data_IF_152881141954
#
_entry.id   IF_152881141954
#
_cell.length_a   1.000
_cell.length_b   1.000
_cell.length_c   1.000
_cell.angle_alpha   90.00
_cell.angle_beta   90.00
_cell.angle_gamma   90.00
#
_symmetry.space_group_name_H-M   'P 1'
#
loop_
_entity.id
_entity.type
_entity.pdbx_description
1 polymer ?
#
# COMPACT_ATOMS: atom_id res chain seq x y z
N UNK A 1 -9.03 8.42 -22.66
CA UNK A 1 -7.41 9.26 -21.92
C UNK A 1 -7.04 9.03 -21.07
N UNK A 2 -5.73 8.64 -20.79
CA UNK A 2 -5.37 7.81 -19.67
C UNK A 2 -3.70 8.71 -19.44
N UNK A 3 -4.05 9.81 -19.36
CA UNK A 3 -2.88 10.80 -19.01
C UNK A 3 -2.17 10.65 -17.65
N UNK A 4 -2.89 10.23 -16.64
CA UNK A 4 -2.31 10.61 -15.05
C UNK A 4 -2.14 9.07 -14.45
N UNK A 5 -1.30 8.38 -15.03
CA UNK A 5 -0.48 7.41 -13.97
C UNK A 5 1.08 8.29 -13.94
N UNK A 6 0.98 8.74 -12.81
CA UNK A 6 1.47 7.86 -11.53
C UNK A 6 3.14 7.76 -11.53
N UNK A 7 3.48 8.34 -11.98
CA UNK A 7 5.43 8.31 -11.95
C UNK A 7 5.88 9.18 -10.96
N UNK A 8 6.74 8.84 -10.22
CA UNK A 8 7.55 9.67 -9.28
C UNK A 8 8.48 9.65 -9.69
N UNK A 9 9.74 10.89 -9.51
CA UNK A 9 10.80 11.38 -10.59
C UNK A 9 12.05 10.64 -9.26
N UNK A 10 12.73 10.13 -9.52
CA UNK A 10 13.41 9.21 -8.87
C UNK A 10 14.99 9.98 -8.99
N UNK A 11 15.50 10.25 -8.27
CA UNK A 11 16.96 10.79 -8.41
C UNK A 11 17.97 9.80 -7.94
N UNK A 12 18.95 8.87 -8.69
CA UNK A 12 20.34 7.94 -8.67
C UNK A 12 19.91 7.02 -9.23
N UNK A 13 19.74 6.49 -10.58
CA UNK A 13 20.48 5.23 -11.36
C UNK A 13 21.22 6.22 -12.51
N UNK A 14 22.56 6.18 -12.22
CA UNK A 14 23.23 6.65 -13.10
C UNK A 14 23.73 5.47 -13.91
N UNK A 15 23.26 6.61 -15.23
CA UNK A 15 23.82 7.10 -16.24
C UNK A 15 23.04 8.41 -16.77
N UNK A 16 23.95 8.98 -17.02
CA UNK A 16 23.86 10.37 -17.58
C UNK A 16 22.73 11.15 -17.96
N UNK A 17 22.56 12.19 -16.70
CA UNK A 17 21.01 12.90 -16.72
C UNK A 17 19.68 12.67 -16.95
N UNK A 18 19.41 11.57 -17.29
CA UNK A 18 18.34 11.04 -17.45
C UNK A 18 17.34 10.57 -16.03
N UNK A 19 16.34 11.87 -15.83
CA UNK A 19 15.24 11.61 -14.94
C UNK A 19 14.40 10.13 -15.21
N UNK A 20 14.36 9.36 -14.61
CA UNK A 20 14.06 7.90 -14.90
C UNK A 20 12.52 8.17 -14.08
N UNK A 21 11.65 7.77 -14.69
CA UNK A 21 10.08 8.22 -14.49
C UNK A 21 9.90 6.87 -13.90
N UNK A 22 9.27 6.33 -13.13
CA UNK A 22 9.38 5.32 -12.11
C UNK A 22 8.10 5.19 -12.05
N UNK A 23 6.61 4.16 -11.86
CA UNK A 23 5.94 4.47 -11.33
C UNK A 23 5.41 3.45 -9.80
N UNK A 24 4.67 3.86 -9.18
CA UNK A 24 5.25 3.74 -7.76
C UNK A 24 4.65 2.49 -7.43
N UNK A 25 4.43 1.23 -8.59
CA UNK A 25 4.53 -0.22 -8.29
C UNK A 25 5.94 -0.57 -8.34
N UNK A 26 6.69 0.09 -8.93
CA UNK A 26 8.61 -0.47 -8.34
C UNK A 26 9.22 -0.01 -6.87
N UNK A 27 8.14 0.68 -6.16
CA UNK A 27 8.95 1.75 -4.89
C UNK A 27 8.41 -0.11 -4.14
N UNK A 28 7.49 -0.68 -4.04
CA UNK A 28 6.93 -2.16 -3.50
C UNK A 28 7.14 -3.32 -3.94
N UNK A 29 7.67 -3.28 -5.80
CA UNK A 29 7.53 -4.67 -5.68
C UNK A 29 6.24 -5.37 -5.90
N UNK A 30 6.22 -7.28 -6.48
CA UNK A 30 5.10 -7.08 -6.87
C UNK A 30 4.48 -7.71 -5.47
N UNK A 31 3.27 -7.44 -5.39
CA UNK A 31 2.31 -7.49 -3.79
C UNK A 31 1.51 -9.04 -3.66
N UNK A 32 1.47 -9.08 -2.68
CA UNK A 32 1.15 -10.60 -1.80
C UNK A 32 -0.27 -11.22 -2.72
N UNK A 33 -0.43 -11.94 -2.62
CA UNK A 33 -1.46 -12.93 -3.52
C UNK A 33 -2.84 -12.26 -3.00
N UNK A 34 -3.64 -11.48 -3.51
CA UNK A 34 -5.14 -10.78 -2.91
C UNK A 34 -4.87 -9.63 -2.46
N UNK A 35 -3.86 -9.31 -2.26
CA UNK A 35 -3.77 -7.90 -1.06
C UNK A 35 -3.85 -6.83 -2.63
N UNK A 36 -4.70 -5.67 -2.35
CA UNK A 36 -4.77 -4.39 -3.35
C UNK A 36 -3.84 -3.60 -3.20
N UNK A 37 -3.01 -3.66 -2.29
CA UNK A 37 -1.99 -2.83 -1.64
C UNK A 37 -0.49 -3.56 -1.05
N UNK A 38 0.59 -2.91 -0.79
CA UNK A 38 1.51 -3.97 -0.31
C UNK A 38 1.44 -4.10 1.42
N UNK A 39 2.01 -4.84 2.15
CA UNK A 39 2.15 -5.09 3.44
C UNK A 39 2.10 -4.52 4.41
N UNK A 40 3.17 -3.24 3.92
CA UNK A 40 3.02 -2.48 4.86
C UNK A 40 1.85 -1.29 5.25
N UNK A 41 1.16 -1.41 4.72
CA UNK A 41 -0.08 -0.57 4.12
C UNK A 41 -1.19 -1.43 5.56
N UNK A 42 -0.55 -2.48 5.51
CA UNK A 42 -1.56 -3.61 6.40
C UNK A 42 -0.85 -4.06 7.81
N UNK A 43 -0.65 -2.96 8.71
CA UNK A 43 0.58 -3.30 9.91
C UNK A 43 0.15 -4.28 10.90
N UNK A 44 -0.95 -4.02 10.94
CA UNK A 44 -1.90 -5.24 11.72
C UNK A 44 -1.87 -6.82 11.24
N UNK A 45 -1.99 -6.97 9.79
CA UNK A 45 -2.04 -8.12 9.45
C UNK A 45 -0.81 -8.83 9.31
N UNK A 46 0.57 -7.80 8.98
CA UNK A 46 1.86 -8.45 9.21
C UNK A 46 2.30 -8.63 10.99
N UNK A 47 1.51 -8.21 11.71
CA UNK A 47 1.81 -8.38 13.32
C UNK A 47 1.18 -9.63 13.68
N UNK A 48 0.18 -9.73 13.07
CA UNK A 48 -1.09 -10.94 13.07
C UNK A 48 0.29 -11.86 12.81
N UNK A 49 0.52 -12.06 11.53
CA UNK A 49 1.64 -12.76 10.27
C UNK A 49 2.71 -13.32 11.68
N UNK A 50 3.39 -12.09 12.25
CA UNK A 50 4.78 -12.37 12.73
C UNK A 50 4.32 -13.31 13.91
N UNK A 51 2.78 -13.12 14.78
CA UNK A 51 2.82 -13.66 15.60
C UNK A 51 1.94 -14.65 15.59
N UNK A 52 1.70 -15.45 14.21
CA UNK A 52 1.08 -16.86 13.93
C UNK A 52 3.15 -17.31 13.89
N UNK A 53 3.81 -16.95 13.30
CA UNK A 53 5.15 -17.65 12.96
C UNK A 53 5.83 -18.18 14.59
N UNK A 54 5.78 -16.92 15.15
CA UNK A 54 6.05 -16.93 16.35
C UNK A 54 5.29 -17.85 17.43
N UNK A 55 4.07 -18.37 17.54
CA UNK A 55 3.73 -19.33 18.37
C UNK A 55 3.86 -20.66 17.47
N UNK A 56 3.80 -20.94 16.03
CA UNK A 56 4.42 -22.55 15.40
C UNK A 56 5.47 -23.10 15.71
N UNK A 57 6.56 -21.65 15.82
CA UNK A 57 7.55 -21.92 16.16
C UNK A 57 7.43 -22.79 18.10
N UNK A 58 7.01 -21.83 18.97
CA UNK A 58 6.83 -22.08 20.45
C UNK A 58 6.15 -23.73 20.31
N UNK A 59 4.94 -23.71 19.42
CA UNK A 59 4.02 -25.15 19.56
C UNK A 59 4.86 -26.26 19.00
N UNK A 60 6.03 -26.07 18.61
CA UNK A 60 6.66 -26.96 17.95
C UNK A 60 7.74 -27.06 18.66
N UNK A 61 8.42 -26.30 19.36
CA UNK A 61 9.47 -26.80 20.45
C UNK A 61 9.12 -27.00 21.67
N UNK A 62 8.04 -27.11 21.90
CA UNK A 62 7.01 -27.17 23.44
C UNK A 62 6.71 -29.03 22.99
N UNK A 63 7.04 -29.31 21.76
CA UNK A 63 6.76 -30.40 22.01
C UNK A 63 4.59 -30.91 21.83
N UNK A 64 3.86 -29.48 21.79
CA UNK A 64 2.22 -29.35 21.86
C UNK A 64 1.41 -30.15 20.15
N UNK A 65 2.63 -30.29 19.50
CA UNK A 65 2.38 -30.50 17.93
C UNK A 65 2.17 -32.54 17.85
N UNK A 66 1.47 -32.96 17.85
CA UNK A 66 1.18 -34.45 17.44
C UNK A 66 2.26 -34.92 16.43
N UNK A 67 3.18 -36.04 16.34
CA UNK A 67 4.18 -36.55 16.01
C UNK A 67 3.69 -36.83 13.92
N UNK A 68 2.37 -36.99 13.96
CA UNK A 68 2.01 -37.45 12.65
C UNK A 68 1.98 -35.94 12.18
N UNK A 69 1.49 -34.62 12.73
CA UNK A 69 1.41 -33.31 12.30
C UNK A 69 2.95 -32.61 11.57
N UNK A 70 3.84 -32.96 13.14
CA UNK A 70 5.05 -32.12 12.61
C UNK A 70 5.95 -31.81 11.55
N UNK A 71 6.10 -32.78 10.62
CA UNK A 71 6.22 -32.04 9.17
C UNK A 71 5.93 -31.43 8.83
N UNK A 72 4.20 -31.19 8.29
CA UNK A 72 2.65 -30.17 7.67
C UNK A 72 3.06 -29.05 8.82
N UNK A 73 3.42 -29.14 10.02
CA UNK A 73 3.31 -27.99 10.75
C UNK A 73 4.72 -27.13 10.52
N UNK A 74 6.04 -28.09 10.10
CA UNK A 74 7.05 -27.46 10.12
C UNK A 74 7.04 -26.84 8.36
N UNK A 75 6.21 -27.47 7.39
CA UNK A 75 6.41 -27.04 5.64
C UNK A 75 5.26 -25.32 5.94
N UNK A 76 4.02 -25.76 7.14
CA UNK A 76 3.93 -24.66 6.82
C UNK A 76 4.62 -23.18 7.64
N UNK A 77 5.00 -23.51 8.16
CA UNK A 77 5.89 -22.57 9.63
C UNK A 77 7.15 -22.03 7.85
N UNK A 78 7.66 -22.71 7.68
CA UNK A 78 9.03 -22.23 6.58
C UNK A 78 8.03 -21.59 5.44
N UNK A 79 7.09 -21.90 4.93
CA UNK A 79 5.92 -21.01 4.05
C UNK A 79 5.81 -19.53 4.88
N UNK A 80 5.51 -19.58 5.64
CA UNK A 80 4.48 -18.33 6.50
C UNK A 80 6.35 -17.67 7.05
N UNK A 81 7.35 -18.31 7.15
CA UNK A 81 8.88 -17.36 7.70
C UNK A 81 8.73 -17.24 5.92
N UNK A 82 9.29 -17.41 5.05
CA UNK A 82 9.54 -17.02 3.80
C UNK A 82 8.86 -16.00 3.40
N UNK A 83 7.23 -15.98 3.72
CA UNK A 83 6.52 -14.86 3.47
C UNK A 83 6.81 -13.44 3.92
N UNK A 84 7.19 -14.09 4.98
CA UNK A 84 7.81 -12.65 6.10
C UNK A 84 8.76 -12.34 5.97
N UNK A 85 9.48 -12.54 5.16
CA UNK A 85 10.85 -12.54 5.06
C UNK A 85 10.67 -11.47 4.11
N UNK A 86 10.02 -12.00 2.61
CA UNK A 86 9.95 -11.31 1.63
C UNK A 86 9.17 -9.90 2.30
N UNK A 87 8.19 -9.84 3.02
CA UNK A 87 6.93 -8.67 3.09
C UNK A 87 8.37 -7.72 3.93
N UNK A 88 9.30 -8.19 4.69
CA UNK A 88 10.43 -7.04 5.70
C UNK A 88 11.05 -6.65 4.03
N UNK A 89 11.74 -7.09 3.27
CA UNK A 89 12.89 -6.68 2.57
C UNK A 89 11.65 -6.02 1.36
N UNK A 90 10.36 -6.06 1.51
CA UNK A 90 9.69 -4.99 0.25
C UNK A 90 9.34 -4.03 1.27
N UNK A 91 9.14 -3.63 2.59
CA UNK A 91 8.98 -2.84 3.34
C UNK A 91 10.50 -1.48 3.38
N UNK A 92 11.70 -2.46 3.56
CA UNK A 92 13.21 -1.82 3.65
C UNK A 92 13.31 -1.72 2.43
N UNK A 93 12.80 -2.01 0.96
CA UNK A 93 13.57 -1.15 -0.18
C UNK A 93 12.48 0.01 -0.12
N UNK A 94 10.83 -0.39 -0.25
CA UNK A 94 10.38 1.04 -0.36
C UNK A 94 10.37 2.24 0.75
N UNK A 95 10.68 1.44 1.75
CA UNK A 95 11.34 2.89 2.81
C UNK A 95 13.02 3.25 2.33
N UNK A 96 13.68 2.84 1.60
CA UNK A 96 14.82 3.65 1.45
C UNK A 96 14.83 4.20 0.08
N UNK A 97 13.98 3.68 -0.79
CA UNK A 97 13.03 4.39 -2.20
C UNK A 97 12.80 5.53 -1.73
N UNK A 98 11.56 5.46 -0.57
CA UNK A 98 11.18 6.63 -0.03
C UNK A 98 12.12 8.16 0.67
N UNK A 99 13.04 7.34 1.29
CA UNK A 99 14.15 8.09 1.95
C UNK A 99 14.60 9.10 1.00
N UNK A 100 15.39 8.01 0.02
CA UNK A 100 16.39 8.95 -0.92
C UNK A 100 15.52 9.92 -2.06
N UNK A 101 14.65 9.76 -1.90
CA UNK A 101 13.16 10.54 -2.89
C UNK A 101 12.22 11.14 -2.30
N UNK A 102 12.30 11.70 -0.68
CA UNK A 102 11.58 12.14 -0.17
C UNK A 102 10.55 13.72 -0.21
N UNK A 103 11.18 14.36 -0.97
CA UNK A 103 10.58 15.62 -1.41
C UNK A 103 9.99 15.27 -2.59
N UNK A 104 10.01 14.11 -3.80
CA UNK A 104 9.44 14.04 -4.93
C UNK A 104 8.11 13.22 -4.37
N UNK A 105 8.50 12.48 -3.85
CA UNK A 105 7.43 11.49 -2.99
C UNK A 105 6.17 12.56 -2.21
N UNK A 106 6.47 13.19 -1.38
CA UNK A 106 5.65 14.09 -0.54
C UNK A 106 4.83 15.50 -1.88
N UNK A 107 5.47 15.59 -2.96
CA UNK A 107 5.06 16.55 -3.66
C UNK A 107 3.95 15.77 -4.57
N UNK A 108 4.24 14.70 -4.82
CA UNK A 108 3.84 14.29 -5.39
C UNK A 108 2.20 13.33 -4.69
N UNK A 109 2.54 13.01 -3.56
CA UNK A 109 1.59 12.92 -2.53
C UNK A 109 0.17 14.68 -2.30
N UNK A 110 1.02 15.43 -2.59
CA UNK A 110 -0.33 17.07 -2.10
C UNK A 110 -0.29 16.83 -3.68
N UNK A 111 -0.14 16.45 -4.62
CA UNK A 111 -0.59 16.38 -6.22
C UNK A 111 -2.01 15.47 -6.29
N UNK A 112 -1.51 14.61 -5.37
CA UNK A 112 -2.71 13.63 -5.54
C UNK A 112 -4.32 13.86 -4.81
N UNK A 113 -3.62 14.09 -4.13
CA UNK A 113 -4.55 15.20 -2.87
C UNK A 113 -5.68 16.06 -3.33
N UNK A 114 -4.65 17.29 -4.07
CA UNK A 114 -5.59 17.70 -5.04
C UNK A 114 -6.34 17.39 -6.01
N UNK A 115 -5.94 16.37 -6.91
CA UNK A 115 -5.91 15.83 -7.93
C UNK A 115 -7.72 15.03 -7.39
N UNK A 116 -7.92 14.42 -6.41
CA UNK A 116 -8.81 13.65 -5.72
C UNK A 116 -9.73 14.85 -5.39
N UNK A 117 -9.63 15.60 -4.58
CA UNK A 117 -10.56 16.54 -4.19
C UNK A 117 -10.93 17.04 -5.19
N UNK A 118 -10.50 17.96 -6.17
CA UNK A 118 -11.23 18.75 -7.34
C UNK A 118 -12.10 17.35 -7.95
N UNK A 119 -11.79 16.18 -7.94
CA UNK A 119 -12.73 15.33 -9.28
C UNK A 119 -13.66 14.72 -8.12
N UNK A 120 -14.01 14.85 -6.98
CA UNK A 120 -14.84 13.74 -6.36
C UNK A 120 -15.90 15.24 -5.48
N UNK A 121 -16.98 14.48 -5.40
CA UNK A 121 -18.10 15.20 -4.76
C UNK A 121 -17.35 15.24 -3.22
N UNK A 122 -18.49 16.54 -2.54
CA UNK A 122 -18.17 17.11 -0.79
C UNK A 122 -18.66 15.62 -0.32
N UNK A 123 -17.92 15.31 0.98
CA UNK A 123 -18.22 14.43 1.93
C UNK A 123 -20.04 14.63 2.38
N UNK A 124 -19.88 15.72 2.52
CA UNK A 124 -21.87 16.34 2.78
C UNK A 124 -22.69 15.87 1.88
N UNK A 125 -22.02 16.10 0.08
CA UNK A 125 -23.16 15.43 -0.45
C UNK A 125 -23.18 14.01 -0.67
N UNK A 126 -22.64 13.41 -0.23
CA UNK A 126 -22.36 11.87 -0.33
C UNK A 126 -23.55 11.42 1.21
N UNK A 127 -23.35 12.39 2.21
CA UNK A 127 -23.71 12.07 3.28
C UNK A 127 -25.45 12.05 3.31
N UNK A 128 -25.60 13.82 2.63
CA UNK A 128 -27.00 13.41 2.23
C UNK A 128 -27.65 13.29 1.08
N UNK A 129 -27.44 11.86 0.89
CA UNK A 129 -27.42 11.06 -0.40
C UNK A 129 -27.66 12.38 -1.58
N UNK A 130 -27.04 13.46 -1.71
CA UNK A 130 -27.68 14.38 -2.67
C UNK A 130 -26.75 13.53 -4.23
N UNK A 131 -25.77 13.08 -4.11
CA UNK A 131 -25.15 11.84 -4.95
C UNK A 131 -25.53 10.94 -4.70
N UNK A 132 -25.69 9.90 -5.41
CA UNK A 132 -25.41 7.76 -5.50
C UNK A 132 -24.86 7.51 -5.23
N UNK A 133 -24.15 6.61 -4.30
CA UNK A 133 -22.89 6.17 -4.14
C UNK A 133 -22.79 5.24 -5.20
N UNK A 134 -23.45 4.39 -5.44
CA UNK A 134 -23.03 3.73 -6.56
C UNK A 134 -22.66 4.17 -8.17
N UNK A 135 -23.01 5.41 -8.51
CA UNK A 135 -23.06 5.88 -9.33
C UNK A 135 -21.62 6.75 -9.27
N UNK A 136 -20.92 7.67 -8.31
CA UNK A 136 -20.05 7.84 -7.38
C UNK A 136 -19.16 6.55 -7.81
N UNK A 137 -19.42 5.54 -7.69
CA UNK A 137 -17.90 4.28 -7.25
C UNK A 137 -18.17 3.80 -8.63
N UNK A 138 -18.59 4.04 -10.08
CA UNK A 138 -18.77 3.99 -11.43
C UNK A 138 -17.92 5.24 -12.01
N UNK A 139 -17.90 6.43 -11.24
CA UNK A 139 -17.32 7.40 -11.89
C UNK A 139 -16.10 7.16 -11.01
N UNK A 140 -15.68 7.40 -9.96
CA UNK A 140 -14.35 6.50 -9.64
C UNK A 140 -13.52 6.05 -10.23
N UNK A 141 -14.43 4.69 -10.36
CA UNK A 141 -13.97 3.34 -11.54
C UNK A 141 -13.23 4.20 -12.99
N UNK A 142 -14.59 4.95 -13.48
CA UNK A 142 -13.98 5.27 -14.81
C UNK A 142 -13.02 6.00 -14.90
N UNK A 143 -13.07 7.19 -13.87
CA UNK A 143 -12.10 7.75 -14.25
C UNK A 143 -10.59 7.67 -13.40
N UNK A 144 -10.40 6.90 -13.16
CA UNK A 144 -9.27 6.03 -12.25
C UNK A 144 -8.88 7.03 -11.17
N UNK A 145 -9.64 7.54 -10.41
CA UNK A 145 -9.58 8.08 -8.90
C UNK A 145 -9.56 6.87 -7.77
N UNK A 146 -9.65 5.23 -8.27
CA UNK A 146 -9.13 4.31 -7.70
C UNK A 146 -7.74 3.95 -7.42
N UNK A 147 -6.87 4.23 -8.81
CA UNK A 147 -5.95 4.18 -8.55
C UNK A 147 -4.92 5.29 -8.03
N UNK A 148 -5.63 6.46 -7.94
CA UNK A 148 -4.90 7.66 -7.58
C UNK A 148 -4.97 7.76 -5.84
N UNK A 149 -5.85 7.03 -5.23
CA UNK A 149 -6.34 6.95 -3.78
C UNK A 149 -5.06 5.43 -3.49
N UNK A 150 -5.49 4.79 -4.11
CA UNK A 150 -4.07 4.20 -3.65
C UNK A 150 -2.72 4.44 -3.72
N UNK A 151 -2.40 5.43 -4.77
CA UNK A 151 -0.86 5.62 -4.77
C UNK A 151 -0.88 6.63 -3.62
N UNK A 152 -1.72 7.67 -3.17
CA UNK A 152 -1.82 8.41 -2.05
C UNK A 152 -1.60 7.33 -0.84
N UNK A 153 -2.45 6.40 -0.59
CA UNK A 153 -2.32 5.70 0.42
C UNK A 153 -1.03 4.83 0.83
N UNK A 154 -0.29 4.65 -0.35
CA UNK A 154 0.82 4.16 -0.13
C UNK A 154 1.72 4.90 0.27
N UNK A 155 2.17 6.22 -0.07
CA UNK A 155 2.82 7.43 0.06
C UNK A 155 3.12 7.71 1.11
N UNK A 156 1.17 7.77 2.01
CA UNK A 156 1.12 8.36 3.44
C UNK A 156 1.43 7.39 4.11
N UNK A 157 1.10 6.01 3.91
CA UNK A 157 1.79 5.05 5.24
C UNK A 157 3.83 4.86 5.37
N UNK A 158 4.26 5.52 3.37
CA UNK A 158 5.70 5.24 3.57
C UNK A 158 6.37 6.78 4.50
N UNK A 159 5.32 8.19 4.23
CA UNK A 159 5.48 8.98 5.14
C UNK A 159 5.24 9.21 6.51
N UNK A 160 4.87 7.83 7.13
CA UNK A 160 4.01 7.71 8.53
C UNK A 160 2.79 8.67 8.77
N UNK A 161 2.37 9.11 8.07
CA UNK A 161 0.96 10.02 7.63
C UNK A 161 -0.43 9.43 7.50
N UNK A 162 -1.19 10.41 8.25
CA UNK A 162 -2.82 10.00 7.31
C UNK A 162 -3.31 9.33 6.43
N UNK A 163 -3.51 7.95 6.10
CA UNK A 163 -3.70 7.23 5.08
C UNK A 163 -5.49 7.67 4.42
N UNK A 164 -5.92 8.30 5.27
CA UNK A 164 -7.53 8.34 5.44
C UNK A 164 -7.87 8.66 4.06
N UNK A 165 -8.37 8.31 2.54
CA UNK A 165 -8.71 8.73 1.72
C UNK A 165 -10.56 9.77 1.76
N UNK A 166 -11.35 9.72 3.10
CA UNK A 166 -12.06 10.20 2.98
C UNK A 166 -12.32 11.63 3.35
N UNK A 167 -11.08 12.11 3.45
CA UNK A 167 -10.79 13.90 3.98
C UNK A 167 -10.12 14.24 2.43
N UNK A 168 -10.23 13.65 1.75
CA UNK A 168 -9.45 13.80 0.49
C UNK A 168 -11.48 14.21 -0.53
N UNK A 169 -12.30 14.11 -0.04
CA UNK A 169 -13.90 14.48 -0.64
C UNK A 169 -13.61 16.00 0.17
N UNK A 170 -14.10 16.95 -1.01
CA UNK A 170 -13.63 18.56 -0.31
C UNK A 170 -15.29 18.67 0.76
N UNK A 171 -14.44 18.90 2.23
CA UNK A 171 -15.40 19.66 2.84
C UNK A 171 -15.32 20.96 2.94
N UNK A 172 -17.05 21.22 2.70
CA UNK A 172 -17.01 22.65 2.56
C UNK A 172 -17.15 22.99 3.85
N UNK A 173 -16.79 24.24 3.93
CA UNK A 173 -17.14 24.73 5.59
C UNK A 173 -18.60 25.02 5.72
#
# INVERSE_FOLDING_TARGET
MSANSGYIIIKGATDGDKVKKEGIKSFYGPLDKGSAKPSFCYPVQKEALREEVRQMEKSLNDGYVAPTRVLKVKQDLKVRKERLDKLNEQEANANKLFKDNKDACMKRRDELKEIISQGLPTTKDVEKRRVNPRRLFEQEKKKGFGELKKEFQILSHLADEEANTKFLQRDTA
#
